data_IF_469339254094
#
_entry.id   IF_469339254094
#
_cell.length_a   1.000
_cell.length_b   1.000
_cell.length_c   1.000
_cell.angle_alpha   90.00
_cell.angle_beta   90.00
_cell.angle_gamma   90.00
#
_symmetry.space_group_name_H-M   'P 1'
#
loop_
_entity.id
_entity.type
_entity.pdbx_description
1 polymer ?
#
# COMPACT_ATOMS: atom_id res chain seq x y z
N UNK A 1 -22.30 -25.32 42.80
CA UNK A 1 -21.93 -25.56 42.04
C UNK A 1 -21.68 -24.55 40.73
N UNK A 2 -20.71 -23.80 40.91
CA UNK A 2 -20.77 -22.58 39.50
C UNK A 2 -20.68 -22.83 38.37
N UNK A 3 -21.10 -23.20 37.54
CA UNK A 3 -20.73 -23.70 36.18
C UNK A 3 -20.09 -22.38 35.90
N UNK A 4 -18.90 -21.59 35.60
CA UNK A 4 -18.33 -20.68 34.60
C UNK A 4 -18.51 -21.10 33.45
N UNK A 5 -19.65 -19.96 33.01
CA UNK A 5 -19.63 -20.58 31.28
C UNK A 5 -18.44 -19.52 30.95
N UNK A 6 -17.32 -20.34 30.58
CA UNK A 6 -15.85 -19.96 29.73
C UNK A 6 -16.74 -18.86 28.67
N UNK A 7 -17.45 -17.72 28.51
CA UNK A 7 -17.54 -17.41 27.56
C UNK A 7 -15.97 -16.16 26.37
N UNK A 8 -15.25 -18.35 25.92
CA UNK A 8 -14.26 -18.01 24.97
C UNK A 8 -14.77 -18.08 23.80
N UNK A 9 -15.76 -17.42 23.39
CA UNK A 9 -16.23 -16.41 21.67
C UNK A 9 -14.88 -15.64 21.57
N UNK A 10 -13.72 -16.12 21.37
CA UNK A 10 -12.79 -15.16 20.92
C UNK A 10 -13.16 -15.37 19.41
N UNK A 11 -14.23 -14.51 18.55
CA UNK A 11 -14.43 -14.71 17.57
C UNK A 11 -12.91 -14.50 16.09
N UNK A 12 -13.36 -15.86 15.53
CA UNK A 12 -12.09 -16.00 14.71
C UNK A 12 -11.99 -14.73 14.02
N UNK A 13 -11.09 -13.55 13.88
CA UNK A 13 -11.03 -12.33 13.27
C UNK A 13 -10.23 -13.06 11.97
N UNK A 14 -10.95 -12.54 10.81
CA UNK A 14 -10.27 -12.65 9.63
C UNK A 14 -8.89 -12.04 9.73
N UNK A 15 -8.12 -12.28 8.31
CA UNK A 15 -6.97 -11.95 8.64
C UNK A 15 -6.45 -11.20 7.15
N UNK A 16 -5.65 -10.49 7.73
CA UNK A 16 -5.38 -9.31 6.78
C UNK A 16 -3.84 -9.08 7.07
N UNK A 17 -3.19 -8.75 5.84
CA UNK A 17 -1.25 -8.69 5.97
C UNK A 17 -0.86 -7.52 5.45
N UNK A 18 -0.50 -6.97 6.09
CA UNK A 18 0.50 -5.89 5.62
C UNK A 18 2.12 -5.41 5.48
N UNK A 19 2.56 -5.19 4.56
CA UNK A 19 4.11 -5.73 4.00
C UNK A 19 4.77 -4.09 3.84
N UNK A 20 5.51 -3.63 4.89
CA UNK A 20 5.79 -1.90 4.97
C UNK A 20 6.78 -2.49 5.03
N UNK A 21 7.99 -1.17 4.94
CA UNK A 21 9.20 -0.91 4.93
C UNK A 21 9.48 0.24 3.63
N UNK A 22 10.79 0.99 3.67
CA UNK A 22 11.00 1.74 2.67
C UNK A 22 11.36 1.49 1.13
N UNK A 23 10.93 2.81 0.31
CA UNK A 23 11.24 2.29 -1.14
C UNK A 23 12.62 1.62 -1.33
N UNK A 24 12.41 0.39 -2.34
CA UNK A 24 13.63 -0.26 -2.32
C UNK A 24 14.06 -1.54 -2.01
N UNK A 25 13.32 -1.83 -0.80
CA UNK A 25 13.24 -2.55 -0.13
C UNK A 25 13.12 -3.86 -0.31
N UNK A 26 11.85 -3.92 -1.68
CA UNK A 26 11.02 -5.22 -2.15
C UNK A 26 10.19 -5.38 -1.52
N UNK A 27 9.22 -4.54 -1.12
CA UNK A 27 7.87 -5.11 -0.82
C UNK A 27 7.04 -5.86 -1.31
N UNK A 28 6.80 -5.39 -3.07
CA UNK A 28 6.26 -5.45 -4.11
C UNK A 28 6.66 -7.09 -4.35
N UNK A 29 7.96 -7.47 -4.44
CA UNK A 29 8.44 -8.95 -4.72
C UNK A 29 7.88 -9.91 -3.27
N UNK A 30 7.86 -9.46 -2.29
CA UNK A 30 7.50 -10.10 -0.99
C UNK A 30 6.38 -10.63 -1.38
N UNK A 31 5.46 -9.33 -1.95
CA UNK A 31 3.93 -9.88 -1.52
C UNK A 31 3.50 -10.80 -3.21
N UNK A 32 4.02 -10.69 -4.14
CA UNK A 32 3.76 -11.65 -5.53
C UNK A 32 4.58 -13.43 -4.84
N UNK A 33 5.63 -13.09 -4.16
CA UNK A 33 6.00 -14.46 -3.69
C UNK A 33 5.04 -14.97 -2.80
N UNK A 34 4.45 -14.21 -1.68
CA UNK A 34 3.80 -14.44 -0.79
C UNK A 34 2.61 -15.07 -0.90
N UNK A 35 1.92 -14.16 -2.12
CA UNK A 35 0.62 -14.69 -2.94
C UNK A 35 0.79 -16.28 -3.89
N UNK A 36 1.62 -16.15 -4.34
CA UNK A 36 2.13 -17.31 -5.35
C UNK A 36 2.46 -18.48 -4.41
N UNK A 37 3.04 -18.90 -2.96
CA UNK A 37 2.93 -20.11 -2.31
C UNK A 37 1.74 -20.54 -1.87
N UNK A 38 0.71 -19.35 -1.51
CA UNK A 38 -0.32 -20.24 -0.77
C UNK A 38 -1.24 -20.69 -1.47
N UNK A 39 -1.05 -20.29 -3.26
CA UNK A 39 -1.87 -21.39 -4.22
C UNK A 39 -1.23 -20.79 -5.28
N UNK A 40 -1.09 -21.68 -5.64
CA UNK A 40 -0.40 -21.65 -7.31
C UNK A 40 -1.46 -21.51 -8.63
N UNK A 41 -2.51 -21.13 -8.13
CA UNK A 41 -3.85 -21.40 -9.05
C UNK A 41 -4.56 -20.10 -8.51
N UNK A 42 -4.18 -19.55 -7.75
CA UNK A 42 -4.48 -18.10 -7.60
C UNK A 42 -4.27 -16.65 -8.54
N UNK A 43 -5.58 -16.33 -9.13
CA UNK A 43 -5.44 -15.17 -10.29
C UNK A 43 -5.23 -14.37 -8.63
N UNK A 44 -3.86 -13.63 -9.37
CA UNK A 44 -3.37 -12.43 -8.61
C UNK A 44 -3.94 -10.86 -8.98
N UNK A 45 -5.14 -10.79 -7.99
CA UNK A 45 -5.74 -9.42 -8.14
C UNK A 45 -5.22 -8.34 -7.75
N UNK A 46 -3.88 -8.10 -8.10
CA UNK A 46 -3.21 -6.66 -7.82
C UNK A 46 -3.68 -5.94 -8.68
N UNK A 47 -4.50 -4.37 -7.32
CA UNK A 47 -5.52 -3.06 -7.76
C UNK A 47 -4.24 -2.01 -7.69
N UNK A 48 -3.81 -1.35 -8.27
CA UNK A 48 -2.82 -0.34 -8.52
C UNK A 48 -4.11 0.66 -7.90
N UNK A 49 -4.28 1.48 -6.74
CA UNK A 49 -5.01 2.67 -6.41
C UNK A 49 -4.75 3.87 -7.76
N UNK A 50 -3.44 4.37 -7.61
CA UNK A 50 -2.85 5.27 -8.03
C UNK A 50 -3.13 5.12 -9.75
N UNK A 51 -3.75 4.01 -10.27
CA UNK A 51 -4.01 4.33 -11.49
C UNK A 51 -5.36 4.35 -12.32
N UNK A 52 -6.18 4.39 -11.02
CA UNK A 52 -7.45 4.82 -11.38
C UNK A 52 -8.19 6.15 -11.01
N UNK A 53 -7.48 6.71 -10.34
CA UNK A 53 -7.47 8.08 -9.68
C UNK A 53 -7.25 9.75 -10.80
N UNK A 54 -8.10 10.55 -11.01
CA UNK A 54 -7.95 11.54 -11.73
C UNK A 54 -6.46 12.05 -11.41
N UNK A 55 -5.75 12.80 -12.29
CA UNK A 55 -4.58 12.86 -12.08
C UNK A 55 -4.36 13.96 -11.14
N UNK A 56 -5.68 14.51 -11.23
CA UNK A 56 -6.09 16.20 -10.56
C UNK A 56 -6.97 15.94 -9.72
N UNK A 57 -7.07 14.67 -9.15
CA UNK A 57 -7.69 14.77 -7.96
C UNK A 57 -6.68 14.51 -7.16
N UNK A 58 -7.37 14.68 -5.64
CA UNK A 58 -6.57 14.31 -4.15
C UNK A 58 -7.09 13.27 -3.75
N UNK A 59 -6.00 12.65 -3.49
CA UNK A 59 -6.20 11.09 -3.25
C UNK A 59 -6.19 11.22 -1.48
N UNK A 60 -6.97 10.86 -1.03
CA UNK A 60 -7.18 11.22 0.28
C UNK A 60 -6.97 9.65 1.43
N UNK A 61 -6.76 9.94 3.17
CA UNK A 61 -6.40 8.67 3.59
C UNK A 61 -7.87 8.05 3.79
N UNK A 62 -8.49 8.99 3.78
CA UNK A 62 -10.08 8.26 3.65
C UNK A 62 -10.25 7.31 2.56
N UNK A 63 -10.01 7.99 1.16
CA UNK A 63 -10.17 7.70 0.16
C UNK A 63 -9.48 6.30 0.08
N UNK A 64 -8.82 5.91 0.85
CA UNK A 64 -7.40 4.80 0.83
C UNK A 64 -8.08 3.91 2.05
N UNK A 65 -8.88 4.21 2.46
CA UNK A 65 -9.20 2.94 4.09
C UNK A 65 -10.72 3.06 3.65
N UNK A 66 -11.79 3.91 2.67
CA UNK A 66 -12.98 3.47 2.05
C UNK A 66 -12.69 2.36 1.25
N UNK A 67 -11.87 2.19 -0.29
CA UNK A 67 -11.41 1.47 -1.41
C UNK A 67 -11.21 0.43 -0.91
N UNK A 68 -9.94 0.36 0.34
CA UNK A 68 -9.60 -1.11 1.00
C UNK A 68 -10.07 -1.98 1.94
N UNK A 69 -11.43 -1.63 2.59
CA UNK A 69 -12.04 -2.22 3.16
C UNK A 69 -12.96 -2.88 1.87
N UNK A 70 -13.39 -2.29 0.86
CA UNK A 70 -13.75 -2.92 -0.19
C UNK A 70 -13.51 -4.20 -1.09
N UNK A 71 -12.16 -3.91 -0.80
CA UNK A 71 -11.20 -4.59 -0.99
C UNK A 71 -10.69 -5.98 -0.10
N UNK A 72 -10.39 -5.73 0.33
CA UNK A 72 -10.50 -6.45 2.13
C UNK A 72 -11.63 -7.84 1.83
N UNK A 73 -13.09 -7.39 1.99
CA UNK A 73 -13.94 -8.03 2.11
C UNK A 73 -14.26 -8.44 0.78
N UNK A 74 -14.05 -8.13 -0.39
CA UNK A 74 -14.13 -9.36 -1.62
C UNK A 74 -12.86 -10.20 -1.88
N UNK A 75 -11.96 -9.89 -1.33
CA UNK A 75 -10.69 -10.94 -1.27
C UNK A 75 -10.73 -11.98 -0.12
N UNK A 76 -11.58 -11.46 1.00
CA UNK A 76 -11.63 -12.30 2.02
C UNK A 76 -13.36 -13.61 1.55
N UNK A 77 -14.21 -12.90 1.08
CA UNK A 77 -15.19 -13.13 0.20
C UNK A 77 -15.10 -14.48 -0.77
N UNK A 78 -13.64 -14.10 -1.68
CA UNK A 78 -12.97 -15.63 -2.71
C UNK A 78 -12.12 -16.28 -2.02
N UNK A 79 -12.36 -16.23 -0.52
CA UNK A 79 -11.59 -17.45 0.49
C UNK A 79 -10.25 -16.64 0.25
N UNK A 80 -9.52 -15.98 -0.16
CA UNK A 80 -8.32 -15.62 0.02
C UNK A 80 -8.12 -14.62 1.21
N UNK A 81 -6.25 -14.55 1.21
CA UNK A 81 -6.06 -13.83 2.32
C UNK A 81 -5.14 -12.20 1.84
N UNK A 82 -6.24 -11.25 2.21
CA UNK A 82 -5.72 -9.98 1.76
C UNK A 82 -4.30 -9.05 1.95
N UNK A 83 -3.48 -9.31 0.98
CA UNK A 83 -2.33 -8.14 1.57
C UNK A 83 -2.30 -7.09 0.70
N UNK A 84 -1.90 -5.78 1.82
CA UNK A 84 -1.62 -4.46 1.74
C UNK A 84 -0.30 -4.51 1.53
N UNK A 85 0.26 -3.78 0.79
CA UNK A 85 1.64 -3.25 0.26
C UNK A 85 2.03 -2.00 -0.37
N UNK A 86 2.64 -1.58 0.54
CA UNK A 86 3.01 0.28 0.63
C UNK A 86 4.12 0.77 1.47
N UNK A 87 4.54 1.87 0.97
CA UNK A 87 5.01 2.59 1.86
C UNK A 87 4.33 4.16 2.51
N UNK A 88 3.19 4.55 2.63
CA UNK A 88 2.77 5.25 3.35
C UNK A 88 2.03 4.99 4.96
N UNK A 89 2.91 5.35 5.13
CA UNK A 89 2.14 4.78 6.89
C UNK A 89 0.90 5.31 7.29
N UNK A 90 0.81 6.54 6.90
CA UNK A 90 0.07 7.64 7.49
C UNK A 90 -1.62 6.82 6.83
N UNK A 91 -1.48 6.10 5.74
CA UNK A 91 -2.89 5.60 4.85
C UNK A 91 -2.87 4.10 5.76
N UNK A 92 -2.17 3.50 6.08
CA UNK A 92 -2.17 2.36 7.07
C UNK A 92 -2.45 2.49 8.59
N UNK A 93 -2.17 3.65 8.98
CA UNK A 93 -2.19 4.20 10.28
C UNK A 93 -4.00 4.54 10.08
N UNK A 94 -4.47 5.16 9.25
CA UNK A 94 -5.88 5.78 9.06
C UNK A 94 -6.67 4.71 9.00
N UNK A 95 -6.68 3.65 7.99
CA UNK A 95 -7.51 2.41 8.09
C UNK A 95 -7.26 1.38 9.09
N UNK A 96 -6.33 1.31 10.19
CA UNK A 96 -6.10 0.42 10.89
C UNK A 96 -6.69 1.05 12.51
N UNK A 97 -6.59 2.21 12.28
CA UNK A 97 -6.78 3.09 14.22
C UNK A 97 -8.39 3.57 13.73
N UNK A 98 -8.83 4.17 12.82
CA UNK A 98 -9.96 5.04 12.15
C UNK A 98 -11.18 4.19 12.85
N UNK A 99 -12.00 4.73 14.10
CA UNK A 99 -12.97 4.14 14.77
C UNK A 99 -14.37 3.99 13.84
N UNK A 100 -14.64 4.68 12.52
CA UNK A 100 -15.66 4.55 11.57
C UNK A 100 -15.64 3.07 11.15
N UNK A 101 -14.43 2.55 10.29
CA UNK A 101 -13.86 1.43 9.93
C UNK A 101 -14.07 0.04 10.61
N UNK A 102 -13.50 0.33 12.42
CA UNK A 102 -13.20 -0.61 13.45
C UNK A 102 -12.70 -1.58 12.79
N UNK A 103 -11.39 -1.34 12.03
CA UNK A 103 -10.67 -2.41 11.18
C UNK A 103 -9.94 -3.68 12.84
N UNK A 104 -9.62 -2.95 13.65
CA UNK A 104 -9.15 -3.97 14.98
C UNK A 104 -10.23 -5.02 15.79
N UNK A 105 -11.79 -4.49 15.13
CA UNK A 105 -12.80 -5.05 15.76
C UNK A 105 -12.70 -6.57 14.45
N UNK A 106 -13.04 -5.92 13.09
CA UNK A 106 -13.09 -7.10 12.48
C UNK A 106 -11.91 -7.79 11.86
N UNK A 107 -10.77 -7.28 12.02
CA UNK A 107 -10.01 -7.71 11.74
C UNK A 107 -8.56 -8.00 12.25
N UNK A 108 -7.69 -9.10 11.90
CA UNK A 108 -6.45 -9.81 12.74
C UNK A 108 -5.08 -9.38 11.92
N UNK A 109 -4.94 -8.01 12.05
CA UNK A 109 -3.54 -7.36 10.95
C UNK A 109 -2.12 -8.82 11.58
N UNK A 110 -1.99 -9.25 10.07
CA UNK A 110 -0.27 -9.31 10.14
C UNK A 110 0.46 -8.13 9.79
N UNK A 111 1.43 -7.67 10.66
CA UNK A 111 2.34 -6.76 10.06
C UNK A 111 4.32 -6.93 9.61
N UNK A 112 4.45 -7.23 8.56
CA UNK A 112 5.88 -7.70 7.78
C UNK A 112 6.38 -6.40 7.95
N UNK A 113 7.49 -5.89 8.28
CA UNK A 113 8.32 -4.60 8.20
C UNK A 113 9.53 -5.25 7.35
N UNK A 114 9.98 -4.81 6.00
CA UNK A 114 10.78 -5.18 5.23
C UNK A 114 12.24 -4.29 6.13
N UNK A 115 13.50 -4.57 6.80
CA UNK A 115 14.15 -3.30 6.71
C UNK A 115 15.58 -4.15 6.23
N UNK A 116 16.14 -2.94 5.69
CA UNK A 116 17.61 -3.16 4.85
C UNK A 116 18.62 -2.18 5.22
N UNK A 117 19.94 -2.46 5.72
CA UNK A 117 21.09 -1.62 5.44
C UNK A 117 20.76 -0.19 4.80
N UNK A 118 21.53 1.23 5.65
CA UNK A 118 20.96 2.60 4.96
C UNK A 118 22.17 2.93 3.57
N UNK A 119 23.21 2.28 3.68
CA UNK A 119 23.79 1.91 2.99
C UNK A 119 23.59 1.56 1.49
N UNK A 120 22.98 0.08 1.62
CA UNK A 120 22.43 -0.68 0.90
C UNK A 120 21.39 -0.16 0.29
N UNK A 121 20.40 0.07 1.07
CA UNK A 121 19.02 0.71 0.35
C UNK A 121 19.11 2.18 -0.39
N UNK A 122 20.61 2.90 -0.25
CA UNK A 122 20.92 4.40 -0.71
C UNK A 122 21.42 3.94 -2.26
N UNK A 123 22.38 2.79 -2.26
CA UNK A 123 22.86 2.27 -3.49
C UNK A 123 21.63 1.70 -4.11
N UNK A 124 20.79 0.90 -3.94
CA UNK A 124 19.73 1.01 -4.76
C UNK A 124 18.51 1.91 -4.93
N UNK A 125 18.46 3.00 -4.38
CA UNK A 125 17.79 4.05 -4.53
C UNK A 125 18.34 4.89 -5.20
N UNK A 126 19.45 4.42 -5.33
CA UNK A 126 20.41 5.51 -6.45
C UNK A 126 20.23 4.69 -8.20
N UNK A 127 20.88 4.00 -8.32
CA UNK A 127 20.48 2.92 -9.75
C UNK A 127 19.36 3.03 -9.81
N UNK A 128 18.18 2.64 -9.08
CA UNK A 128 16.97 2.90 -9.64
C UNK A 128 16.57 3.84 -9.83
N UNK A 129 17.06 5.28 -9.45
CA UNK A 129 16.34 6.64 -10.24
C UNK A 129 17.61 6.66 -11.71
N UNK A 130 18.66 6.43 -11.30
CA UNK A 130 19.10 6.18 -12.70
C UNK A 130 18.55 5.80 -13.61
N UNK A 131 18.16 4.29 -13.49
CA UNK A 131 17.20 3.00 -14.16
C UNK A 131 15.89 4.34 -14.60
N UNK A 132 15.08 4.72 -14.12
CA UNK A 132 14.14 5.27 -14.32
C UNK A 132 13.96 6.70 -15.26
N UNK A 133 15.13 7.11 -15.18
CA UNK A 133 16.07 8.76 -15.59
C UNK A 133 16.02 7.82 -17.68
N UNK A 134 16.32 6.62 -17.41
CA UNK A 134 17.55 6.17 -18.63
C UNK A 134 15.63 5.44 -19.38
N UNK A 135 14.95 4.81 -18.61
CA UNK A 135 13.72 4.82 -19.33
C UNK A 135 12.72 5.48 -19.53
N UNK A 136 12.70 6.67 -19.12
CA UNK A 136 12.44 8.13 -19.83
C UNK A 136 11.45 9.03 -18.87
N UNK A 137 11.52 8.83 -17.43
CA UNK A 137 11.07 9.22 -16.63
C UNK A 137 10.72 10.89 -16.84
N UNK A 138 12.21 11.50 -17.57
CA UNK A 138 12.09 13.07 -17.91
C UNK A 138 11.32 13.22 -18.37
N UNK A 139 10.90 11.96 -20.23
CA UNK A 139 9.72 12.81 -20.91
C UNK A 139 8.15 12.46 -20.49
N UNK A 140 7.88 12.04 -19.16
CA UNK A 140 6.49 11.88 -18.60
C UNK A 140 6.76 12.95 -18.09
N UNK A 141 7.75 13.31 -17.18
CA UNK A 141 7.15 14.81 -16.36
C UNK A 141 6.95 15.35 -17.25
N UNK A 142 7.56 15.61 -18.58
CA UNK A 142 7.38 16.95 -19.53
C UNK A 142 6.13 16.61 -19.90
N UNK A 143 5.31 15.91 -19.96
CA UNK A 143 4.01 15.08 -20.77
C UNK A 143 3.16 15.94 -19.65
N UNK A 144 2.97 15.71 -18.31
CA UNK A 144 2.48 16.69 -17.44
C UNK A 144 2.87 17.91 -17.06
N UNK A 145 3.74 18.83 -17.27
CA UNK A 145 4.65 20.07 -17.09
C UNK A 145 3.25 21.06 -16.94
N UNK A 146 3.27 21.82 -16.21
CA UNK A 146 2.20 22.91 -16.24
C UNK A 146 3.02 24.11 -16.01
N UNK A 147 3.17 25.33 -16.61
CA UNK A 147 3.92 26.31 -16.03
C UNK A 147 2.87 26.84 -14.54
N UNK A 148 3.46 27.68 -13.88
CA UNK A 148 3.31 28.06 -12.71
C UNK A 148 2.31 27.68 -11.65
N UNK A 149 2.35 26.15 -12.05
CA UNK A 149 1.12 25.03 -11.23
C UNK A 149 1.72 24.87 -9.68
N UNK A 150 0.86 24.69 -9.09
CA UNK A 150 1.28 24.12 -7.27
C UNK A 150 2.04 22.90 -7.19
N UNK A 151 3.31 22.62 -7.22
CA UNK A 151 3.81 21.18 -7.21
C UNK A 151 3.77 20.90 -5.88
N UNK A 152 3.21 21.36 -5.27
CA UNK A 152 2.82 21.04 -3.92
C UNK A 152 1.63 19.94 -3.55
N UNK A 153 0.92 19.95 -4.49
CA UNK A 153 -0.50 19.01 -4.37
C UNK A 153 -0.51 17.99 -5.59
N UNK A 154 -1.24 17.02 -5.21
CA UNK A 154 -2.24 15.96 -6.06
C UNK A 154 -0.90 15.05 -6.29
N UNK A 155 -0.91 14.51 -7.62
CA UNK A 155 0.03 13.59 -8.70
C UNK A 155 1.24 15.03 -8.87
N UNK A 156 0.99 15.90 -8.20
CA UNK A 156 2.27 16.78 -8.80
C UNK A 156 3.63 17.03 -7.72
N UNK A 157 2.97 15.98 -6.49
CA UNK A 157 3.91 15.78 -5.00
C UNK A 157 4.58 14.59 -5.30
N UNK A 158 4.54 14.22 -6.43
CA UNK A 158 5.27 12.96 -6.55
C UNK A 158 6.90 13.33 -6.77
N UNK A 159 7.81 12.10 -6.01
CA UNK A 159 9.24 12.40 -5.94
C UNK A 159 9.70 12.50 -7.37
N UNK A 160 10.35 13.79 -7.74
CA UNK A 160 10.73 13.64 -9.61
C UNK A 160 10.13 14.80 -10.14
N UNK A 161 8.74 15.23 -9.65
CA UNK A 161 8.20 15.98 -10.54
C UNK A 161 8.40 17.43 -10.12
N UNK A 162 8.46 18.13 -9.03
CA UNK A 162 8.98 19.25 -8.36
C UNK A 162 10.24 19.19 -8.25
N UNK A 163 11.39 18.74 -8.50
CA UNK A 163 12.80 18.46 -8.95
C UNK A 163 12.84 18.83 -10.41
N UNK A 164 12.12 18.51 -11.58
CA UNK A 164 11.89 18.63 -12.74
C UNK A 164 11.46 20.12 -12.88
N UNK A 165 10.58 20.82 -12.29
CA UNK A 165 9.79 21.56 -12.20
C UNK A 165 10.64 22.88 -12.22
N UNK A 166 11.68 22.90 -11.46
CA UNK A 166 12.90 23.62 -11.67
C UNK A 166 14.06 24.19 -12.41
#
# INVERSE_FOLDING_TARGET
MNTFINNNNKFNKKKVVFIMGATGTGKSRLSVDLATQKSPETDIRSQSYGREIEPDSNFTAEDFSLKSNIYIETILKAQCVPIIVGGSNSYIEKLVEDPVFMFKHKYDGCFIWIDVEQSVLNRRVHTRVDDMVNAGQVDEVRQIFIPDADYTKRIRLSIGVPEMAK
#
